data_IF_625230269214
#
_entry.id   IF_625230269214
#
_cell.length_a   1.000
_cell.length_b   1.000
_cell.length_c   1.000
_cell.angle_alpha   90.00
_cell.angle_beta   90.00
_cell.angle_gamma   90.00
#
_symmetry.space_group_name_H-M   'P 1'
#
loop_
_entity.id
_entity.type
_entity.pdbx_description
1 polymer ?
#
# COMPACT_ATOMS: atom_id res chain seq x y z
N UNK A 1 -68.05 -47.22 -24.07
CA UNK A 1 -66.91 -48.02 -23.97
C UNK A 1 -66.42 -48.22 -25.10
N UNK A 2 -65.20 -47.44 -25.62
CA UNK A 2 -64.45 -46.47 -26.19
C UNK A 2 -62.90 -46.49 -26.21
N UNK A 3 -62.81 -46.98 -27.71
CA UNK A 3 -61.32 -47.73 -28.31
C UNK A 3 -60.37 -46.40 -27.82
N UNK A 4 -59.09 -46.99 -27.72
CA UNK A 4 -57.78 -45.93 -27.58
C UNK A 4 -57.24 -45.86 -29.26
N UNK A 5 -56.36 -45.04 -29.52
CA UNK A 5 -54.93 -45.25 -29.78
C UNK A 5 -53.90 -44.19 -28.85
N UNK A 6 -52.81 -44.45 -28.53
CA UNK A 6 -51.65 -43.80 -27.54
C UNK A 6 -50.95 -42.79 -29.30
N UNK A 7 -50.68 -41.28 -29.08
CA UNK A 7 -49.98 -40.78 -29.83
C UNK A 7 -49.04 -39.43 -28.75
N UNK A 8 -47.78 -39.64 -28.78
CA UNK A 8 -46.92 -38.58 -28.39
C UNK A 8 -47.18 -37.53 -27.53
N UNK A 9 -45.97 -37.10 -26.04
CA UNK A 9 -46.13 -35.51 -25.68
C UNK A 9 -45.31 -34.67 -26.90
N UNK A 10 -46.06 -33.64 -26.99
CA UNK A 10 -45.55 -32.27 -28.28
C UNK A 10 -44.41 -31.54 -27.14
N UNK A 11 -43.74 -30.94 -27.67
CA UNK A 11 -42.39 -30.48 -27.55
C UNK A 11 -42.72 -29.16 -26.71
N UNK A 12 -41.56 -28.62 -26.08
CA UNK A 12 -41.71 -27.21 -25.45
C UNK A 12 -40.03 -26.94 -25.34
N UNK A 13 -39.45 -25.92 -26.92
CA UNK A 13 -38.76 -24.67 -26.40
C UNK A 13 -37.92 -24.78 -25.23
N UNK A 14 -36.27 -24.85 -26.38
CA UNK A 14 -35.40 -24.80 -25.54
C UNK A 14 -34.80 -23.41 -25.43
N UNK A 15 -34.88 -22.84 -24.87
CA UNK A 15 -33.91 -21.45 -24.38
C UNK A 15 -32.34 -21.81 -23.63
N UNK A 16 -31.62 -21.13 -24.15
CA UNK A 16 -30.21 -21.50 -23.72
C UNK A 16 -29.86 -20.60 -22.72
N UNK A 17 -29.85 -21.23 -21.41
CA UNK A 17 -29.05 -20.69 -20.29
C UNK A 17 -27.86 -19.89 -20.41
N UNK A 18 -27.72 -18.68 -20.26
CA UNK A 18 -26.82 -18.20 -20.64
C UNK A 18 -25.58 -18.56 -19.23
N UNK A 19 -24.81 -19.57 -19.70
CA UNK A 19 -23.81 -19.62 -18.61
C UNK A 19 -22.69 -18.73 -18.53
N UNK A 20 -23.07 -17.72 -16.98
CA UNK A 20 -21.88 -17.34 -16.87
C UNK A 20 -20.57 -17.84 -16.84
N UNK A 21 -19.94 -17.41 -18.05
CA UNK A 21 -18.37 -17.95 -17.95
C UNK A 21 -17.66 -16.61 -17.30
N UNK A 22 -17.69 -16.90 -15.62
CA UNK A 22 -16.76 -16.25 -14.75
C UNK A 22 -15.69 -17.77 -15.02
N UNK A 23 -15.64 -17.78 -15.84
CA UNK A 23 -14.04 -18.94 -15.98
C UNK A 23 -12.85 -18.04 -15.24
N UNK A 24 -12.47 -18.49 -14.18
CA UNK A 24 -11.45 -17.73 -13.14
C UNK A 24 -10.40 -16.96 -14.62
N UNK A 25 -10.39 -16.08 -14.75
CA UNK A 25 -9.14 -15.25 -15.23
C UNK A 25 -8.39 -15.79 -14.23
N UNK A 26 -7.14 -16.80 -15.22
CA UNK A 26 -5.94 -17.61 -14.37
C UNK A 26 -5.22 -16.48 -13.65
N UNK A 27 -4.68 -17.10 -12.69
CA UNK A 27 -3.98 -16.06 -12.01
C UNK A 27 -2.54 -16.34 -12.11
N UNK A 28 -2.24 -16.87 -13.35
CA UNK A 28 -1.10 -17.26 -14.49
C UNK A 28 -0.06 -15.60 -14.57
N UNK A 29 -0.98 -14.45 -14.84
CA UNK A 29 -0.89 -13.09 -15.04
C UNK A 29 -0.24 -12.38 -14.17
N UNK A 30 -0.17 -13.23 -12.78
CA UNK A 30 0.85 -12.13 -11.50
C UNK A 30 1.59 -13.42 -11.32
N UNK A 31 2.22 -14.18 -11.72
CA UNK A 31 3.63 -14.61 -11.55
C UNK A 31 4.81 -13.71 -11.23
N UNK A 32 5.23 -14.46 -10.06
CA UNK A 32 6.91 -13.46 -9.92
C UNK A 32 7.46 -13.34 -12.03
N UNK A 33 7.35 -14.46 -12.38
CA UNK A 33 8.02 -14.30 -13.30
C UNK A 33 7.75 -13.27 -14.56
N UNK A 34 6.44 -13.10 -14.33
CA UNK A 34 5.71 -12.03 -15.27
C UNK A 34 5.92 -10.77 -15.11
N UNK A 35 6.06 -10.69 -13.66
CA UNK A 35 6.15 -9.27 -13.40
C UNK A 35 7.59 -8.92 -13.22
N UNK A 36 9.02 -9.62 -12.97
CA UNK A 36 10.14 -9.48 -13.23
C UNK A 36 10.37 -9.05 -14.90
N UNK A 37 9.54 -10.21 -15.81
CA UNK A 37 9.83 -9.68 -17.41
C UNK A 37 9.52 -8.07 -17.58
N UNK A 38 7.84 -7.59 -17.63
CA UNK A 38 7.66 -6.58 -17.30
C UNK A 38 8.57 -5.22 -16.75
N UNK A 39 9.14 -5.59 -15.51
CA UNK A 39 9.74 -4.36 -14.62
C UNK A 39 10.99 -4.25 -15.32
N UNK A 40 11.65 -5.45 -15.64
CA UNK A 40 13.67 -5.21 -16.30
C UNK A 40 13.00 -4.49 -18.18
N UNK A 41 12.17 -4.73 -18.30
CA UNK A 41 11.42 -4.14 -20.16
C UNK A 41 11.72 -2.81 -19.84
N UNK A 42 11.22 -2.29 -18.47
CA UNK A 42 10.30 -1.28 -18.88
C UNK A 42 11.19 -0.19 -17.57
N UNK A 43 11.73 -0.57 -16.44
CA UNK A 43 12.48 0.47 -15.70
C UNK A 43 13.77 0.83 -16.11
N UNK A 44 14.29 1.84 -15.85
CA UNK A 44 15.62 2.04 -15.64
C UNK A 44 15.66 2.99 -14.90
N UNK A 45 17.29 3.02 -14.30
CA UNK A 45 17.44 3.28 -12.72
C UNK A 45 18.32 4.79 -13.65
N UNK A 46 18.00 6.00 -12.99
CA UNK A 46 18.81 7.05 -13.86
C UNK A 46 19.76 7.32 -12.08
N UNK A 47 21.28 7.17 -12.62
CA UNK A 47 22.28 7.33 -11.58
C UNK A 47 22.70 9.00 -10.91
N UNK A 48 21.39 9.78 -11.41
CA UNK A 48 21.58 11.15 -11.48
C UNK A 48 20.31 11.86 -10.51
N UNK A 49 19.66 11.00 -10.13
CA UNK A 49 18.44 11.33 -9.10
C UNK A 49 18.96 10.55 -8.01
N UNK A 50 19.54 11.30 -6.95
CA UNK A 50 19.46 11.08 -5.98
C UNK A 50 18.51 11.50 -4.69
N UNK A 51 17.93 9.98 -3.74
CA UNK A 51 17.38 10.60 -2.43
C UNK A 51 18.05 9.97 -1.65
N UNK A 52 17.85 11.02 -0.38
CA UNK A 52 18.42 10.73 0.57
C UNK A 52 17.30 9.71 1.09
N UNK A 53 18.01 8.52 0.96
CA UNK A 53 16.79 6.93 1.40
C UNK A 53 16.97 7.32 3.10
N UNK A 54 18.29 7.29 3.58
CA UNK A 54 18.10 7.37 4.89
C UNK A 54 17.30 8.39 5.68
N UNK A 55 17.04 9.50 5.03
CA UNK A 55 16.57 10.73 5.71
C UNK A 55 14.61 10.63 5.75
N UNK A 56 14.51 9.79 4.43
CA UNK A 56 13.56 9.50 4.44
C UNK A 56 12.86 8.42 4.97
N UNK A 57 13.32 7.01 5.19
CA UNK A 57 12.95 6.23 6.42
C UNK A 57 12.56 6.65 7.64
N UNK A 58 13.77 7.39 8.01
CA UNK A 58 13.60 8.16 9.75
C UNK A 58 12.61 9.26 9.82
N UNK A 59 12.18 9.96 8.43
CA UNK A 59 10.50 10.59 8.25
C UNK A 59 9.35 9.89 8.83
N UNK A 60 9.26 8.57 7.60
CA UNK A 60 8.21 7.53 7.79
C UNK A 60 7.98 7.17 8.86
N UNK A 61 9.05 6.84 9.60
CA UNK A 61 8.83 5.84 11.16
C UNK A 61 8.65 7.07 12.05
N UNK A 62 9.22 8.19 11.85
CA UNK A 62 8.58 9.29 12.58
C UNK A 62 6.68 9.44 13.01
N UNK A 63 6.53 9.33 11.50
CA UNK A 63 5.10 9.49 11.19
C UNK A 63 4.54 8.42 11.93
N UNK A 64 4.40 7.13 11.51
CA UNK A 64 3.92 5.96 11.77
C UNK A 64 3.94 5.65 12.85
N UNK A 65 4.73 5.43 13.94
CA UNK A 65 5.53 5.33 15.28
C UNK A 65 4.56 6.60 15.81
N UNK A 66 4.24 7.79 15.45
CA UNK A 66 3.51 8.77 16.33
C UNK A 66 2.36 8.65 15.68
N UNK A 67 1.65 8.28 15.19
CA UNK A 67 0.28 7.86 14.49
C UNK A 67 -0.12 6.67 15.45
N UNK A 68 0.35 5.88 15.44
CA UNK A 68 0.21 4.22 16.49
C UNK A 68 0.12 4.67 17.75
N UNK A 69 1.01 5.72 18.28
CA UNK A 69 0.88 6.54 19.80
C UNK A 69 -0.22 6.69 19.95
N UNK A 70 -1.08 7.88 18.91
CA UNK A 70 -2.05 8.34 19.25
C UNK A 70 -2.99 7.21 19.39
N UNK A 71 -2.94 6.48 18.49
CA UNK A 71 -4.55 5.03 18.65
C UNK A 71 -4.39 4.62 20.10
N UNK A 72 -2.74 4.31 20.48
CA UNK A 72 -2.93 3.51 21.61
C UNK A 72 -3.47 4.60 23.08
N UNK A 73 -3.00 6.08 23.16
CA UNK A 73 -2.97 6.92 23.81
C UNK A 73 -4.59 7.77 24.76
N UNK A 74 -5.07 7.33 23.70
CA UNK A 74 -7.05 7.66 23.38
C UNK A 74 -7.44 6.68 24.79
N UNK A 75 -6.91 6.24 25.47
CA UNK A 75 -7.48 5.35 26.98
C UNK A 75 -6.68 6.41 27.97
N UNK A 76 -5.65 7.49 27.59
CA UNK A 76 -5.49 8.21 28.87
C UNK A 76 -5.28 9.66 28.30
N UNK A 77 -6.72 9.85 29.16
CA UNK A 77 -7.04 11.65 29.30
C UNK A 77 -5.35 12.45 28.62
N UNK A 78 -5.60 13.25 28.04
CA UNK A 78 -5.80 14.71 27.50
C UNK A 78 -5.09 15.03 29.33
N UNK A 79 -3.39 15.43 28.83
CA UNK A 79 -2.47 15.89 29.29
C UNK A 79 -0.95 15.49 29.09
N UNK A 80 -0.26 16.01 28.45
CA UNK A 80 1.06 15.56 28.45
C UNK A 80 1.64 15.98 27.08
N UNK A 81 1.95 17.49 27.03
CA UNK A 81 2.86 17.91 25.95
C UNK A 81 4.16 17.08 25.20
N UNK A 82 3.20 16.19 24.17
CA UNK A 82 3.90 15.31 23.28
C UNK A 82 5.35 16.26 23.01
N UNK A 83 6.51 16.09 23.33
CA UNK A 83 7.51 16.15 23.10
C UNK A 83 8.49 15.74 21.51
N UNK A 84 7.63 16.11 20.40
CA UNK A 84 8.48 15.89 19.58
C UNK A 84 9.96 16.47 19.25
N UNK A 85 10.90 15.95 19.35
CA UNK A 85 12.49 16.72 18.90
C UNK A 85 12.45 16.80 17.63
N UNK A 86 11.70 17.82 17.45
CA UNK A 86 11.04 18.17 16.45
C UNK A 86 12.23 19.13 15.10
N UNK A 87 13.25 19.17 15.73
CA UNK A 87 14.58 20.52 15.17
C UNK A 87 15.38 19.88 14.40
N UNK A 88 15.59 19.18 14.10
CA UNK A 88 16.87 18.53 13.63
C UNK A 88 16.19 17.74 11.66
N UNK A 89 14.76 17.41 11.89
CA UNK A 89 14.42 16.50 10.53
C UNK A 89 13.82 17.44 9.21
N UNK A 90 13.39 18.70 9.99
CA UNK A 90 12.91 19.41 8.69
C UNK A 90 13.72 20.31 7.77
N UNK A 91 14.95 20.69 8.33
CA UNK A 91 15.69 21.44 7.55
C UNK A 91 16.29 20.91 6.29
N UNK A 92 16.85 19.67 5.98
CA UNK A 92 17.32 18.43 5.20
C UNK A 92 16.69 17.88 3.49
N UNK A 93 15.56 17.82 4.29
CA UNK A 93 14.27 16.90 3.19
C UNK A 93 14.03 17.47 2.29
N UNK A 94 15.02 17.16 0.94
CA UNK A 94 14.04 17.59 -0.40
C UNK A 94 13.64 15.88 -1.06
N UNK A 95 12.60 15.80 -0.42
CA UNK A 95 11.46 14.91 -0.89
C UNK A 95 10.87 15.52 -2.02
N UNK A 96 10.86 14.63 -3.25
CA UNK A 96 9.93 15.30 -4.63
C UNK A 96 8.47 15.63 -4.24
N UNK A 97 7.96 16.29 -3.41
CA UNK A 97 6.67 16.66 -2.84
C UNK A 97 4.99 16.32 -4.42
N UNK A 98 6.24 16.80 -5.61
CA UNK A 98 4.88 16.63 -6.20
C UNK A 98 4.77 15.23 -6.74
N UNK A 99 6.03 14.41 -6.99
CA UNK A 99 5.74 12.84 -6.81
C UNK A 99 5.14 12.23 -5.77
N UNK A 100 5.55 12.93 -4.61
CA UNK A 100 4.49 12.19 -3.79
C UNK A 100 3.04 11.90 -3.17
N UNK A 101 2.63 13.31 -4.04
CA UNK A 101 1.01 14.13 -4.24
C UNK A 101 0.80 12.80 -5.39
N UNK A 102 1.28 12.87 -6.68
CA UNK A 102 1.21 11.70 -7.80
C UNK A 102 0.74 10.85 -7.50
N UNK A 103 1.56 9.68 -6.55
CA UNK A 103 1.56 8.30 -5.74
C UNK A 103 0.05 8.46 -4.64
N UNK A 104 -0.21 9.48 -3.90
CA UNK A 104 -1.01 9.62 -2.76
C UNK A 104 -2.33 9.45 -4.06
N UNK A 105 -2.72 10.45 -4.59
CA UNK A 105 -3.49 10.29 -5.59
C UNK A 105 -4.03 8.68 -6.01
N UNK A 106 -2.97 8.57 -6.59
CA UNK A 106 -2.99 6.85 -7.34
C UNK A 106 -3.37 5.76 -6.21
N UNK A 107 -2.97 6.03 -4.91
CA UNK A 107 -3.08 5.21 -3.97
C UNK A 107 -4.62 4.85 -3.88
N UNK A 108 -5.47 6.59 -3.58
CA UNK A 108 -6.82 6.81 -3.51
C UNK A 108 -7.89 6.31 -3.88
N UNK A 109 -8.73 5.77 -3.48
CA UNK A 109 -10.24 5.35 -3.82
C UNK A 109 -10.14 4.03 -5.07
N UNK A 110 -9.72 3.38 -4.81
CA UNK A 110 -9.14 2.29 -5.82
C UNK A 110 -10.33 1.03 -5.19
N UNK A 111 -10.72 0.18 -6.18
CA UNK A 111 -11.82 -0.55 -6.00
C UNK A 111 -10.46 -2.05 -5.16
N UNK A 112 -11.20 -2.47 -4.18
CA UNK A 112 -10.84 -3.89 -3.82
C UNK A 112 -10.89 -4.96 -4.96
N UNK A 113 -9.32 -5.73 -5.41
CA UNK A 113 -9.28 -7.27 -6.15
C UNK A 113 -7.71 -6.83 -6.46
N UNK A 114 -7.20 -7.95 -6.36
CA UNK A 114 -5.69 -8.77 -6.79
C UNK A 114 -5.27 -7.66 -8.18
N UNK A 115 -6.36 -7.73 -9.19
CA UNK A 115 -6.03 -6.78 -10.42
C UNK A 115 -5.80 -5.45 -10.48
N UNK A 116 -7.02 -4.98 -9.56
CA UNK A 116 -6.77 -3.19 -9.58
C UNK A 116 -5.53 -2.83 -8.46
N UNK A 117 -5.17 -3.96 -7.34
CA UNK A 117 -3.96 -3.54 -6.30
C UNK A 117 -2.42 -4.07 -7.81
N UNK A 118 -2.33 -5.11 -8.24
CA UNK A 118 -1.61 -5.14 -9.55
C UNK A 118 -1.76 -3.87 -10.63
N UNK A 119 -2.61 -3.05 -11.20
CA UNK A 119 -3.05 -2.26 -11.92
C UNK A 119 -2.68 -1.04 -11.20
N UNK A 120 -2.45 -0.39 -10.09
CA UNK A 120 -2.12 0.48 -9.19
C UNK A 120 -0.52 0.38 -9.26
N UNK A 121 -0.12 -0.70 -8.54
CA UNK A 121 1.21 -1.32 -8.65
C UNK A 121 2.18 -0.73 -9.46
N UNK A 122 1.35 -1.07 -10.73
CA UNK A 122 2.27 -0.34 -12.19
C UNK A 122 1.81 0.48 -12.49
N UNK A 123 1.00 1.12 -12.01
CA UNK A 123 0.87 3.15 -12.36
C UNK A 123 1.98 3.45 -11.68
N UNK A 124 2.10 3.44 -9.77
CA UNK A 124 3.14 3.75 -9.38
C UNK A 124 4.35 3.58 -9.18
N UNK A 125 5.18 2.23 -10.61
CA UNK A 125 6.55 2.11 -10.61
C UNK A 125 6.38 2.74 -11.47
N UNK A 126 5.47 2.98 -12.51
CA UNK A 126 5.85 3.69 -13.73
C UNK A 126 5.81 5.92 -13.28
N UNK A 127 4.98 5.93 -12.70
CA UNK A 127 5.12 7.27 -11.67
C UNK A 127 6.37 7.50 -11.34
N UNK A 128 7.20 6.33 -10.74
CA UNK A 128 8.65 6.60 -10.43
C UNK A 128 9.79 5.74 -10.81
N UNK A 129 9.80 5.78 -12.81
CA UNK A 129 10.57 5.12 -13.57
C UNK A 129 11.95 4.93 -13.28
N UNK A 130 11.86 6.43 -13.49
CA UNK A 130 13.93 6.66 -13.39
C UNK A 130 14.37 6.73 -11.82
N UNK A 131 13.93 6.63 -10.59
CA UNK A 131 14.18 6.60 -9.62
C UNK A 131 14.81 4.75 -8.87
N UNK A 132 15.89 5.17 -8.51
CA UNK A 132 16.70 3.85 -7.95
C UNK A 132 15.42 2.69 -7.00
N UNK A 133 15.25 1.54 -7.31
CA UNK A 133 14.21 0.68 -7.03
C UNK A 133 13.69 0.30 -5.13
N UNK A 134 15.04 1.34 -4.72
CA UNK A 134 15.16 1.14 -3.03
C UNK A 134 14.58 2.79 -2.94
N UNK A 135 14.48 3.69 -3.61
CA UNK A 135 14.12 5.20 -3.54
C UNK A 135 12.41 4.75 -4.12
N UNK A 136 12.05 3.99 -5.19
CA UNK A 136 10.67 3.53 -6.34
C UNK A 136 9.60 3.10 -4.20
N UNK A 137 10.16 2.14 -4.03
CA UNK A 137 9.65 1.65 -2.48
C UNK A 137 9.65 2.25 -1.26
N UNK A 138 10.63 3.17 -0.90
CA UNK A 138 10.41 4.19 -0.12
C UNK A 138 9.54 5.77 -0.27
N UNK A 139 9.57 6.19 -1.81
CA UNK A 139 8.49 7.21 -2.07
C UNK A 139 7.37 6.68 -1.87
N UNK A 140 6.79 5.55 -2.08
CA UNK A 140 5.53 5.16 -2.13
C UNK A 140 5.36 5.33 -0.83
N UNK A 141 6.07 4.26 0.61
CA UNK A 141 5.54 4.01 1.56
C UNK A 141 5.49 5.72 2.22
N UNK A 142 6.22 6.98 2.12
CA UNK A 142 6.17 8.21 2.19
C UNK A 142 4.92 8.45 2.02
N UNK A 143 4.44 8.62 0.60
CA UNK A 143 2.88 8.47 0.20
C UNK A 143 2.09 8.64 1.03
N UNK A 144 2.08 6.65 1.41
CA UNK A 144 1.11 6.36 2.31
C UNK A 144 1.25 7.14 3.83
N UNK A 145 2.59 7.15 4.53
CA UNK A 145 2.27 7.43 5.36
C UNK A 145 2.34 8.88 6.09
N UNK A 146 2.05 9.60 4.57
CA UNK A 146 1.44 11.19 5.01
C UNK A 146 0.26 10.83 4.80
N UNK A 147 -0.94 10.10 4.17
CA UNK A 147 -1.83 10.48 4.39
C UNK A 147 -2.68 9.76 5.60
N UNK A 148 -1.86 9.04 5.98
CA UNK A 148 -2.28 7.52 7.43
C UNK A 148 -2.04 8.77 8.53
N UNK A 149 -0.86 9.64 8.51
CA UNK A 149 -0.50 11.01 9.42
C UNK A 149 -1.49 11.60 9.69
N UNK A 150 -2.27 12.39 8.16
CA UNK A 150 -3.14 13.00 8.23
C UNK A 150 -4.51 12.64 8.68
N UNK A 151 -5.09 11.23 8.27
CA UNK A 151 -5.91 10.74 9.80
C UNK A 151 -5.99 10.37 10.98
N UNK A 152 -4.47 10.41 11.50
CA UNK A 152 -4.50 10.56 12.63
C UNK A 152 -4.27 11.56 13.69
N UNK A 153 -3.83 12.37 12.63
CA UNK A 153 -3.08 13.60 12.94
C UNK A 153 -4.75 14.40 13.14
N UNK A 154 -5.91 14.11 12.80
CA UNK A 154 -7.30 14.51 12.54
C UNK A 154 -7.90 14.19 13.66
N UNK A 155 -7.57 12.42 14.11
CA UNK A 155 -7.95 11.98 15.24
C UNK A 155 -7.96 12.34 16.57
N UNK A 156 -6.33 12.76 16.49
CA UNK A 156 -5.60 13.64 17.58
C UNK A 156 -6.67 14.95 17.76
N UNK A 157 -6.88 15.89 17.23
CA UNK A 157 -7.15 17.04 17.45
C UNK A 157 -8.86 17.11 17.48
N UNK A 158 -10.02 16.04 16.87
CA UNK A 158 -10.88 15.75 16.64
C UNK A 158 -12.06 16.56 17.80
N UNK A 159 -11.74 16.48 19.47
CA UNK A 159 -12.41 17.15 20.46
C UNK A 159 -11.86 18.29 20.12
N UNK A 160 -10.56 19.18 20.24
CA UNK A 160 -10.24 20.33 20.71
C UNK A 160 -10.18 21.39 19.64
N UNK A 161 -10.24 21.00 18.15
CA UNK A 161 -9.94 21.88 16.79
C UNK A 161 -11.03 21.62 16.17
N UNK A 162 -12.33 22.58 15.78
CA UNK A 162 -12.99 22.57 15.23
C UNK A 162 -12.83 22.26 13.60
N UNK A 163 -11.77 22.85 12.94
CA UNK A 163 -11.30 22.29 11.83
C UNK A 163 -11.12 21.07 11.88
N UNK A 164 -10.31 20.69 12.46
CA UNK A 164 -9.77 18.99 12.77
C UNK A 164 -11.39 18.19 12.91
N UNK A 165 -11.98 18.83 13.38
CA UNK A 165 -13.40 17.90 13.99
C UNK A 165 -14.31 18.20 12.25
N UNK A 166 -14.91 19.01 11.79
CA UNK A 166 -15.03 19.12 10.35
C UNK A 166 -14.50 18.54 9.38
N UNK A 167 -12.75 18.35 9.03
CA UNK A 167 -12.14 17.69 7.94
C UNK A 167 -12.33 15.88 8.58
N UNK A 168 -12.18 15.43 9.94
CA UNK A 168 -12.28 14.38 9.97
C UNK A 168 -13.50 13.63 10.62
N UNK A 169 -14.70 14.23 9.98
CA UNK A 169 -16.13 13.97 10.09
C UNK A 169 -16.62 13.49 8.80
N UNK A 170 -15.70 14.71 7.54
CA UNK A 170 -16.07 14.62 6.14
C UNK A 170 -14.94 13.16 5.90
N UNK A 171 -14.00 13.24 6.36
CA UNK A 171 -13.11 12.01 6.01
C UNK A 171 -13.49 10.73 6.92
N UNK A 172 -14.56 10.80 7.78
CA UNK A 172 -14.97 9.87 8.60
C UNK A 172 -13.99 8.61 9.24
N UNK A 173 -13.20 9.77 9.79
CA UNK A 173 -12.01 8.76 10.56
C UNK A 173 -12.67 8.24 11.77
N UNK A 174 -13.47 9.01 12.81
CA UNK A 174 -14.18 8.20 13.95
C UNK A 174 -14.45 6.95 13.29
N UNK A 175 -15.30 7.10 12.61
CA UNK A 175 -16.06 5.47 11.95
C UNK A 175 -14.29 4.36 11.63
N UNK A 176 -13.61 5.19 10.88
CA UNK A 176 -12.51 4.41 10.35
C UNK A 176 -11.57 3.77 11.90
N UNK A 177 -11.75 4.81 12.81
CA UNK A 177 -10.54 4.17 14.41
C UNK A 177 -11.56 2.80 14.69
N UNK A 178 -12.84 3.05 15.09
CA UNK A 178 -13.91 1.90 15.77
C UNK A 178 -13.23 0.77 14.07
N UNK A 179 -13.64 0.89 13.47
CA UNK A 179 -12.65 -0.40 12.31
C UNK A 179 -11.51 -0.74 12.76
N UNK A 180 -10.47 0.07 12.73
CA UNK A 180 -9.24 -0.56 12.58
C UNK A 180 -8.85 -0.75 14.29
N UNK A 181 -9.31 -0.37 15.16
CA UNK A 181 -9.41 -1.13 16.84
C UNK A 181 -10.17 -2.10 16.71
N UNK A 182 -10.48 -2.78 15.73
CA UNK A 182 -11.02 -4.64 16.50
C UNK A 182 -9.96 -5.43 15.77
N UNK A 183 -9.55 -6.49 16.39
CA UNK A 183 -9.04 -7.32 16.51
C UNK A 183 -8.15 -7.69 15.22
N UNK A 184 -8.70 -8.17 14.07
CA UNK A 184 -8.73 -8.42 13.33
C UNK A 184 -7.96 -7.07 12.11
N UNK A 185 -7.96 -6.29 12.68
CA UNK A 185 -7.33 -4.92 11.89
C UNK A 185 -6.31 -4.45 12.51
N UNK A 186 -6.27 -4.14 13.95
CA UNK A 186 -5.01 -4.17 14.79
C UNK A 186 -4.55 -4.82 14.69
N UNK A 187 -4.30 -6.10 14.55
CA UNK A 187 -3.00 -7.14 14.14
C UNK A 187 -2.28 -6.68 12.93
N UNK A 188 -2.98 -5.94 11.66
CA UNK A 188 -2.37 -6.32 10.36
C UNK A 188 -2.28 -4.11 10.01
N UNK A 189 -2.65 -3.58 10.79
CA UNK A 189 -2.24 -2.14 10.78
C UNK A 189 -1.33 -1.55 11.99
N UNK A 190 -1.86 -1.90 13.13
CA UNK A 190 -1.33 -1.21 14.11
C UNK A 190 -1.08 -2.02 15.29
N UNK A 191 0.21 -3.27 14.49
CA UNK A 191 1.28 -3.65 15.12
C UNK A 191 2.42 -3.68 14.93
N UNK A 192 3.28 -3.89 15.76
CA UNK A 192 4.92 -3.84 15.13
C UNK A 192 4.80 -5.19 14.37
N UNK A 193 4.87 -5.90 14.58
CA UNK A 193 4.76 -6.93 13.44
C UNK A 193 3.57 -6.99 11.76
N UNK A 194 3.12 -6.02 11.84
CA UNK A 194 2.17 -5.61 10.64
C UNK A 194 2.91 -5.22 9.27
N UNK A 195 2.50 -5.58 8.56
CA UNK A 195 2.82 -5.48 7.03
C UNK A 195 3.95 -3.95 6.08
N UNK A 196 2.81 -2.94 7.38
CA UNK A 196 4.17 -2.03 6.90
C UNK A 196 5.10 -1.72 7.53
N UNK A 197 5.06 -2.13 8.51
CA UNK A 197 6.53 -2.32 9.36
C UNK A 197 7.69 -3.29 8.81
N UNK A 198 6.78 -4.29 8.37
CA UNK A 198 7.59 -5.42 7.41
C UNK A 198 8.31 -4.89 6.03
N UNK A 199 7.50 -4.23 5.46
CA UNK A 199 8.21 -3.33 4.54
C UNK A 199 9.00 -1.80 4.47
N UNK A 200 8.90 -1.32 5.61
CA UNK A 200 9.89 -0.85 6.08
C UNK A 200 11.39 -1.29 6.16
N UNK A 201 11.22 -2.29 6.93
CA UNK A 201 12.37 -2.99 7.35
C UNK A 201 13.19 -4.01 5.60
N UNK A 202 12.33 -4.70 4.88
CA UNK A 202 12.91 -4.65 3.44
C UNK A 202 13.18 -3.63 3.13
N UNK A 203 12.85 -2.31 3.27
CA UNK A 203 13.66 -1.25 2.24
C UNK A 203 14.67 -1.03 2.91
N UNK A 204 14.79 -0.78 4.50
CA UNK A 204 16.29 -0.88 4.76
C UNK A 204 17.14 -2.23 4.71
N UNK A 205 16.84 -3.19 4.04
CA UNK A 205 17.73 -4.13 3.90
C UNK A 205 18.23 -4.23 2.48
N UNK A 206 16.91 -3.92 1.61
CA UNK A 206 17.17 -3.18 0.28
C UNK A 206 18.31 -2.45 -0.07
N UNK A 207 18.24 -1.68 0.61
CA UNK A 207 19.38 -0.54 0.78
C UNK A 207 20.79 -0.92 1.54
N UNK A 208 20.89 -1.72 2.37
CA UNK A 208 22.12 -2.16 2.76
C UNK A 208 22.49 -3.02 1.86
N UNK A 209 22.25 -3.47 1.07
CA UNK A 209 22.22 -4.91 0.43
C UNK A 209 22.82 -3.69 -0.89
N UNK A 210 22.28 -3.31 -1.41
CA UNK A 210 22.97 -1.65 -2.35
C UNK A 210 24.57 -1.29 -2.00
N UNK A 211 24.33 -0.28 -0.73
CA UNK A 211 25.27 -0.42 -0.39
C UNK A 211 26.41 -1.34 -0.05
N UNK A 212 26.17 -2.35 0.23
CA UNK A 212 27.24 -3.42 0.32
C UNK A 212 28.04 -3.82 -1.15
N UNK A 213 27.19 -3.58 -2.15
CA UNK A 213 27.36 -3.85 -4.00
C UNK A 213 28.27 -2.91 -4.36
N UNK A 214 28.75 -1.42 -3.49
CA UNK A 214 29.78 -0.80 -3.99
C UNK A 214 31.18 -1.06 -3.64
N UNK A 215 31.03 -1.96 -2.51
CA UNK A 215 32.24 -2.42 -2.32
C UNK A 215 32.71 -3.51 -3.44
N UNK A 216 33.92 -4.16 -3.94
CA UNK A 216 34.57 -4.75 -5.47
C UNK A 216 34.13 -5.81 -4.73
N UNK A 217 32.66 -6.90 -4.63
CA UNK A 217 32.62 -8.18 -3.94
C UNK A 217 32.17 -9.03 -5.20
N UNK A 218 32.96 -8.81 -6.24
CA UNK A 218 33.25 -9.99 -7.75
C UNK A 218 32.20 -11.32 -6.86
N UNK A 219 33.21 -11.46 -5.96
CA UNK A 219 33.42 -13.22 -5.61
C UNK A 219 31.94 -13.84 -4.99
N UNK A 220 31.18 -12.58 -4.08
CA UNK A 220 30.31 -13.15 -3.80
C UNK A 220 28.91 -13.38 -4.82
N UNK A 221 28.79 -14.66 -5.05
CA UNK A 221 27.44 -14.77 -5.86
C UNK A 221 26.16 -14.74 -5.43
N UNK A 222 26.19 -15.15 -3.77
CA UNK A 222 24.92 -14.15 -3.10
C UNK A 222 24.34 -13.11 -2.95
N UNK A 223 25.11 -12.12 -2.50
CA UNK A 223 24.93 -11.02 -3.08
C UNK A 223 24.67 -10.25 -4.29
N UNK A 224 24.83 -11.14 -5.50
CA UNK A 224 24.57 -10.62 -6.90
C UNK A 224 23.19 -11.41 -7.08
N UNK A 225 22.93 -12.42 -6.32
CA UNK A 225 21.68 -12.95 -6.67
C UNK A 225 20.44 -12.11 -5.55
N UNK A 226 21.06 -11.62 -4.62
CA UNK A 226 20.09 -10.23 -3.60
C UNK A 226 19.87 -9.55 -4.48
N UNK A 227 20.77 -8.92 -5.22
CA UNK A 227 20.70 -7.29 -5.54
C UNK A 227 19.99 -7.53 -7.06
N UNK A 228 19.68 -8.70 -7.40
CA UNK A 228 18.57 -9.45 -8.92
C UNK A 228 17.49 -9.48 -8.64
N UNK A 229 17.33 -9.80 -6.96
CA UNK A 229 15.70 -9.75 -6.68
C UNK A 229 15.22 -8.59 -6.09
N UNK A 230 15.91 -7.36 -5.77
CA UNK A 230 15.31 -6.07 -4.90
C UNK A 230 14.45 -5.57 -5.73
N UNK A 231 14.30 -5.66 -7.34
CA UNK A 231 13.49 -5.13 -8.55
C UNK A 231 11.65 -5.94 -8.01
N UNK A 232 12.01 -7.35 -8.14
CA UNK A 232 11.11 -7.88 -7.10
C UNK A 232 10.59 -7.56 -5.82
N UNK A 233 11.17 -7.25 -5.23
CA UNK A 233 10.82 -7.06 -3.20
C UNK A 233 10.61 -5.82 -3.78
N UNK A 234 10.52 -4.87 -4.19
CA UNK A 234 9.71 -3.40 -4.18
C UNK A 234 8.52 -3.41 -5.05
N UNK A 235 8.53 -4.11 -6.19
CA UNK A 235 7.17 -4.42 -6.10
C UNK A 235 6.06 -5.03 -5.64
N UNK A 236 6.36 -6.16 -4.65
CA UNK A 236 5.92 -6.71 -3.50
C UNK A 236 5.69 -5.55 -2.18
N UNK A 237 6.42 -5.06 -2.22
CA UNK A 237 6.35 -3.74 -1.08
C UNK A 237 5.40 -2.86 -1.53
N UNK A 238 5.44 -2.15 -2.77
CA UNK A 238 4.29 -1.33 -3.07
C UNK A 238 2.72 -1.65 -3.90
N UNK A 239 2.98 -3.06 -3.67
CA UNK A 239 1.88 -4.23 -3.75
C UNK A 239 1.14 -4.11 -2.22
N UNK A 240 1.82 -4.20 -1.11
CA UNK A 240 1.29 -4.67 -0.12
C UNK A 240 0.72 -2.81 0.51
N UNK A 241 1.83 -2.34 0.23
CA UNK A 241 1.17 -0.44 0.54
C UNK A 241 0.17 0.11 -0.16
N UNK A 242 -0.25 -0.77 -1.60
CA UNK A 242 -1.76 -0.71 -1.96
C UNK A 242 -2.75 -0.97 -1.62
N UNK A 243 -2.69 -2.44 -1.09
CA UNK A 243 -3.73 -3.40 -0.63
C UNK A 243 -3.69 -2.73 0.66
N UNK A 244 -2.90 -2.02 1.47
CA UNK A 244 -2.94 -1.66 2.90
C UNK A 244 -3.59 -0.53 2.73
N UNK A 245 -3.94 0.38 1.80
CA UNK A 245 -4.24 1.98 1.45
C UNK A 245 -5.53 1.06 0.75
N UNK A 246 -6.32 0.47 -0.24
CA UNK A 246 -7.24 0.19 -0.66
C UNK A 246 -8.14 -0.43 0.92
N UNK A 247 -7.66 -1.36 1.89
CA UNK A 247 -8.59 -1.80 2.67
C UNK A 247 -8.72 -0.68 3.93
N UNK A 248 -7.66 0.25 4.04
CA UNK A 248 -8.23 1.28 4.64
C UNK A 248 -9.71 2.37 4.10
N UNK A 249 -9.65 2.42 2.80
CA UNK A 249 -10.36 3.29 1.91
C UNK A 249 -11.60 2.20 2.14
N UNK A 250 -11.98 0.88 1.76
CA UNK A 250 -12.94 0.18 2.15
C UNK A 250 -13.48 0.55 2.83
N UNK A 251 -13.19 0.45 4.60
CA UNK A 251 -13.65 0.69 5.49
C UNK A 251 -14.23 2.21 5.78
N UNK A 252 -13.66 3.29 4.85
CA UNK A 252 -14.61 4.13 5.03
C UNK A 252 -15.66 4.19 3.87
N UNK A 253 -16.12 3.58 2.59
CA UNK A 253 -16.92 3.75 2.23
C UNK A 253 -17.82 2.05 2.45
N UNK A 254 -17.51 1.23 3.33
CA UNK A 254 -18.38 0.40 3.84
C UNK A 254 -19.58 0.96 4.69
N UNK A 255 -19.49 1.44 5.35
CA UNK A 255 -20.59 2.36 6.38
C UNK A 255 -21.71 3.10 6.26
N UNK A 256 -22.34 2.48 4.75
CA UNK A 256 -23.90 3.14 3.72
C UNK A 256 -24.72 1.78 3.91
#
# INVERSE_FOLDING_TARGET
MSFLPPKEPTTSLVHPKFQNLKEGMSLDHFSDDVITNYIYTKHREDDRIKIDIDSCILLVESIIITADRITDSVSRVIEGRIAFSGDAYAASLNLPLCTLHRISTELGCKAEGIEKAHETTMEILNILTTYPWEAKAILSLAAFAMDYGDLWHLNHYFKTDPLAKTLATIKQVPELKKHLDTPKYRQVFLSPKCLIYGCMEAIKYMKEIKDFSKYDMKEITELSSAIRQIPLFTYWVIHIIVAARTEISSCLTRTR
#
